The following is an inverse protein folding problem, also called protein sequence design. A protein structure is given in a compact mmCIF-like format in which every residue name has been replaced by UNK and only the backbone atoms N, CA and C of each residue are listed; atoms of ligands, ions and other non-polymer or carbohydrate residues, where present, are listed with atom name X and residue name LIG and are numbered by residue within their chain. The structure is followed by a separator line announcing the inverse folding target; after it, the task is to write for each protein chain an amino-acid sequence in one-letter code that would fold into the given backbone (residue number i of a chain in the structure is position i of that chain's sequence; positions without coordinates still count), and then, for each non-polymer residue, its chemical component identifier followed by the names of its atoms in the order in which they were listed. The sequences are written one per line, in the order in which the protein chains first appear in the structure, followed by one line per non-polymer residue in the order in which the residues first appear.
data_IF_017020819673
#
_entry.id   IF_017020819673
#
_cell.length_a   1.000
_cell.length_b   1.000
_cell.length_c   1.000
_cell.angle_alpha   90.00
_cell.angle_beta   90.00
_cell.angle_gamma   90.00
#
_symmetry.space_group_name_H-M   'P 1'
#
loop_
_entity.id
_entity.type
_entity.pdbx_description
1 polymer ?
#
# COMPACT_ATOMS: atom_id res chain seq x y z
N UNK A 1 -39.38 13.75 -12.87
CA UNK A 1 -38.83 14.10 -11.89
C UNK A 1 -38.16 12.81 -12.09
N UNK A 2 -37.17 12.36 -13.13
CA UNK A 2 -36.61 11.03 -12.81
C UNK A 2 -35.43 11.21 -11.44
N UNK A 3 -35.99 10.26 -10.73
CA UNK A 3 -35.53 9.77 -9.51
C UNK A 3 -33.66 9.16 -9.75
N UNK A 4 -33.04 10.26 -9.77
CA UNK A 4 -31.68 10.24 -9.26
C UNK A 4 -31.71 8.48 -8.02
N UNK A 5 -31.00 7.41 -8.67
CA UNK A 5 -31.18 6.62 -7.73
C UNK A 5 -30.11 7.26 -6.32
N UNK A 6 -31.08 7.22 -5.25
CA UNK A 6 -30.15 8.05 -4.21
C UNK A 6 -29.88 7.14 -3.63
N UNK A 7 -29.52 5.49 -3.65
CA UNK A 7 -28.49 4.29 -3.46
C UNK A 7 -26.80 4.52 -4.40
N UNK A 8 -26.92 5.02 -5.18
CA UNK A 8 -25.62 5.56 -5.95
C UNK A 8 -25.00 6.45 -5.60
N UNK A 9 -26.01 7.47 -4.75
CA UNK A 9 -25.29 9.13 -4.40
C UNK A 9 -24.75 8.31 -2.96
N UNK A 10 -25.56 7.29 -1.98
CA UNK A 10 -25.05 7.31 -0.74
C UNK A 10 -23.87 6.22 -0.79
N UNK A 11 -24.24 5.16 -1.96
CA UNK A 11 -22.98 4.13 -2.23
C UNK A 11 -21.59 4.83 -2.55
N UNK A 12 -21.72 6.07 -3.60
CA UNK A 12 -20.26 6.94 -3.81
C UNK A 12 -19.65 7.48 -2.58
N UNK A 13 -20.85 8.23 -1.75
CA UNK A 13 -19.93 9.35 -0.93
C UNK A 13 -19.86 8.20 0.42
N UNK A 14 -20.50 7.13 0.58
CA UNK A 14 -20.03 6.18 1.58
C UNK A 14 -18.86 5.72 1.44
N UNK A 15 -18.13 4.95 0.23
CA UNK A 15 -16.99 4.84 -0.18
C UNK A 15 -16.07 5.95 -0.22
N UNK A 16 -16.21 6.99 -0.79
CA UNK A 16 -14.96 8.28 -0.61
C UNK A 16 -14.89 8.02 0.86
N UNK A 17 -16.35 8.76 1.93
CA UNK A 17 -15.72 8.44 3.48
C UNK A 17 -14.85 7.12 4.14
N UNK A 18 -15.01 5.98 4.06
CA UNK A 18 -14.69 5.16 4.41
C UNK A 18 -12.95 5.20 3.57
N UNK A 19 -12.62 5.43 2.53
CA UNK A 19 -11.50 5.38 1.60
C UNK A 19 -10.68 6.60 2.22
N UNK A 20 -11.40 7.96 2.57
CA UNK A 20 -10.83 8.86 2.88
C UNK A 20 -10.35 8.58 4.69
N UNK A 21 -11.32 7.94 5.17
CA UNK A 21 -10.50 7.03 6.69
C UNK A 21 -9.75 6.23 7.01
N UNK A 22 -9.69 5.16 5.99
CA UNK A 22 -8.24 4.36 5.40
C UNK A 22 -7.33 5.17 5.20
N UNK A 23 -6.99 6.49 4.66
CA UNK A 23 -5.96 7.18 4.54
C UNK A 23 -5.38 8.02 5.60
N UNK A 24 -6.75 8.18 6.40
CA UNK A 24 -5.77 9.01 7.63
C UNK A 24 -5.75 8.33 8.51
N UNK A 25 -6.40 7.01 8.31
CA UNK A 25 -6.21 6.19 9.32
C UNK A 25 -4.41 5.06 9.22
N UNK A 26 -4.00 5.07 7.74
CA UNK A 26 -3.02 5.02 7.11
C UNK A 26 -1.45 5.92 8.02
N UNK A 27 -2.41 7.51 7.85
CA UNK A 27 -1.01 9.07 8.37
C UNK A 27 -0.78 8.50 9.76
N UNK A 28 -1.96 8.45 10.19
CA UNK A 28 -1.82 8.30 11.72
C UNK A 28 -1.11 7.16 11.91
N UNK A 29 -1.44 6.18 11.42
CA UNK A 29 -0.40 4.93 11.69
C UNK A 29 1.15 5.02 11.47
N UNK A 30 1.47 5.79 10.28
CA UNK A 30 2.63 6.03 10.21
C UNK A 30 3.55 7.04 10.91
N UNK A 31 2.09 8.20 11.30
CA UNK A 31 2.91 8.97 12.48
C UNK A 31 3.39 8.47 14.05
N UNK A 32 2.54 7.19 14.26
CA UNK A 32 2.93 6.71 15.49
C UNK A 32 4.21 5.53 15.38
N UNK A 33 4.85 5.29 14.48
CA UNK A 33 5.38 4.60 13.98
C UNK A 33 6.73 5.17 13.65
N UNK A 34 6.72 6.33 12.87
CA UNK A 34 7.94 6.98 12.53
C UNK A 34 7.95 8.20 13.08
N UNK A 35 7.22 8.82 13.35
CA UNK A 35 7.16 10.32 13.43
C UNK A 35 6.67 11.15 12.52
N UNK A 36 6.09 12.26 12.56
CA UNK A 36 5.89 13.66 11.79
C UNK A 36 6.66 13.90 10.76
N UNK A 37 8.22 13.87 11.66
CA UNK A 37 9.46 14.31 10.71
C UNK A 37 10.11 13.32 9.49
N UNK A 38 9.36 12.17 9.71
CA UNK A 38 10.05 11.16 8.72
C UNK A 38 8.69 10.46 7.60
N UNK A 39 8.14 11.77 7.35
CA UNK A 39 7.12 11.54 6.42
C UNK A 39 8.15 11.05 4.89
N UNK A 40 7.85 10.24 4.24
CA UNK A 40 8.23 9.96 3.17
C UNK A 40 7.28 10.03 1.96
N UNK A 41 8.00 10.02 0.37
CA UNK A 41 6.95 10.41 -0.55
C UNK A 41 5.34 10.04 -0.98
N UNK A 42 5.89 8.13 -0.32
CA UNK A 42 4.34 7.75 -0.43
C UNK A 42 3.75 8.15 0.68
N UNK A 43 3.42 8.52 1.60
CA UNK A 43 3.22 9.22 2.88
C UNK A 43 2.00 10.71 2.46
N UNK A 44 2.96 11.90 1.17
CA UNK A 44 2.41 12.46 0.80
C UNK A 44 1.77 12.08 -0.41
N UNK A 45 2.38 11.61 -1.12
CA UNK A 45 1.24 10.85 -2.40
C UNK A 45 -0.18 10.23 -1.98
N UNK A 46 -0.51 9.36 -1.03
CA UNK A 46 -1.46 9.34 -0.74
C UNK A 46 -2.74 9.74 -0.31
N UNK A 47 -2.10 10.77 0.55
CA UNK A 47 -2.59 12.44 1.13
C UNK A 47 -3.08 13.11 -0.26
N UNK A 48 -1.93 13.81 -1.07
CA UNK A 48 -2.79 14.28 -2.66
C UNK A 48 -3.24 13.47 -3.17
N UNK A 49 -3.72 12.29 -2.89
CA UNK A 49 -4.75 11.13 -3.76
C UNK A 49 -6.53 11.48 -3.35
N UNK A 50 -6.53 12.09 -1.87
CA UNK A 50 -7.76 12.47 -1.79
C UNK A 50 -8.67 13.33 -2.35
N UNK A 51 -7.52 14.37 -3.06
CA UNK A 51 -8.16 15.40 -4.24
C UNK A 51 -8.62 14.68 -5.35
N UNK A 52 -7.69 14.17 -5.99
CA UNK A 52 -8.60 13.65 -6.92
C UNK A 52 -9.70 12.90 -7.04
N UNK A 53 -9.61 12.16 -5.63
CA UNK A 53 -10.32 11.24 -5.28
C UNK A 53 -12.01 11.54 -4.91
N UNK A 54 -11.82 12.83 -4.59
CA UNK A 54 -12.73 13.69 -4.05
C UNK A 54 -13.53 14.40 -5.19
N UNK A 55 -12.82 14.86 -6.02
CA UNK A 55 -13.04 15.26 -7.47
C UNK A 55 -13.56 14.27 -7.97
N UNK A 56 -13.11 13.43 -8.52
CA UNK A 56 -13.45 12.05 -9.46
C UNK A 56 -15.16 11.79 -8.82
N UNK A 57 -15.26 11.24 -7.50
CA UNK A 57 -16.20 11.13 -6.82
C UNK A 57 -17.33 12.54 -7.50
N UNK A 58 -17.42 13.54 -6.96
CA UNK A 58 -18.33 14.66 -6.93
C UNK A 58 -18.96 14.68 -8.78
N UNK A 59 -18.20 14.43 -9.26
CA UNK A 59 -17.99 14.67 -10.91
C UNK A 59 -19.26 13.41 -11.60
N UNK A 60 -18.62 11.99 -10.97
CA UNK A 60 -19.71 11.00 -11.24
C UNK A 60 -20.66 11.33 -10.59
N UNK A 61 -20.86 11.94 -9.60
CA UNK A 61 -22.55 12.05 -8.52
C UNK A 61 -23.29 13.12 -9.45
N UNK A 62 -22.36 14.02 -9.85
CA UNK A 62 -23.16 15.25 -11.04
C UNK A 62 -23.59 15.07 -12.28
N UNK A 63 -23.20 13.83 -12.37
CA UNK A 63 -23.43 13.53 -14.40
C UNK A 63 -24.77 12.66 -13.87
N UNK A 64 -24.70 11.93 -12.95
CA UNK A 64 -25.98 11.11 -12.88
C UNK A 64 -27.14 12.60 -12.47
N UNK A 65 -26.95 13.43 -11.12
CA UNK A 65 -27.56 13.84 -9.91
C UNK A 65 -28.15 14.98 -11.16
N UNK A 66 -27.60 16.51 -11.62
CA UNK A 66 -27.34 17.38 -12.49
C UNK A 66 -27.97 17.08 -13.67
N UNK A 67 -27.33 16.01 -14.56
CA UNK A 67 -27.30 15.68 -15.90
C UNK A 67 -28.00 14.55 -16.10
N UNK A 68 -28.68 13.81 -15.29
CA UNK A 68 -29.99 12.53 -15.53
C UNK A 68 -28.79 11.33 -16.42
N UNK A 69 -27.50 11.65 -16.38
CA UNK A 69 -26.80 10.44 -16.73
C UNK A 69 -26.41 10.67 -18.01
N UNK A 70 -27.04 11.94 -18.98
CA UNK A 70 -27.29 12.34 -20.17
C UNK A 70 -25.75 12.47 -20.87
N UNK A 71 -25.63 11.93 -21.97
CA UNK A 71 -24.42 12.61 -22.16
C UNK A 71 -24.53 12.49 -24.00
N UNK A 72 -23.34 12.97 -24.62
CA UNK A 72 -23.51 12.89 -26.66
C UNK A 72 -23.70 11.55 -26.75
N UNK A 73 -23.31 10.07 -25.80
CA UNK A 73 -23.11 8.98 -26.11
C UNK A 73 -24.15 8.06 -25.96
N UNK A 74 -24.66 7.00 -26.11
CA UNK A 74 -25.49 6.70 -26.27
C UNK A 74 -27.30 7.30 -27.14
N UNK A 75 -27.14 7.97 -28.52
CA UNK A 75 -28.11 8.29 -28.88
C UNK A 75 -28.08 7.81 -30.18
N UNK A 76 -29.33 7.67 -31.14
CA UNK A 76 -29.43 7.03 -31.90
C UNK A 76 -29.38 8.71 -33.06
N UNK A 77 -29.20 8.65 -34.66
CA UNK A 77 -28.98 9.76 -35.73
C UNK A 77 -30.99 10.30 -35.39
N UNK A 78 -32.19 9.76 -35.22
CA UNK A 78 -33.50 9.97 -34.73
C UNK A 78 -33.35 10.86 -33.60
N UNK A 79 -33.31 10.23 -32.55
CA UNK A 79 -33.03 10.73 -31.64
C UNK A 79 -32.24 12.51 -31.80
N UNK A 80 -31.22 12.61 -32.52
CA UNK A 80 -30.62 13.86 -32.21
C UNK A 80 -31.21 14.48 -33.47
N UNK A 81 -31.86 13.99 -34.15
CA UNK A 81 -32.70 15.04 -35.07
C UNK A 81 -33.93 15.62 -34.51
N UNK A 82 -34.50 14.78 -33.17
CA UNK A 82 -35.90 15.16 -33.02
C UNK A 82 -35.65 16.04 -31.84
N UNK A 83 -34.21 16.19 -30.94
CA UNK A 83 -33.79 17.01 -29.84
C UNK A 83 -33.70 18.38 -30.82
N UNK A 84 -34.56 19.11 -29.66
CA UNK A 84 -34.40 20.54 -29.92
C UNK A 84 -33.43 21.39 -29.15
N UNK A 85 -32.29 21.93 -29.86
CA UNK A 85 -31.18 22.82 -29.21
C UNK A 85 -31.52 23.70 -28.08
N UNK A 86 -32.85 24.04 -28.32
CA UNK A 86 -33.32 25.43 -26.80
C UNK A 86 -33.60 24.20 -25.97
N UNK A 87 -33.99 22.62 -26.03
CA UNK A 87 -34.31 21.85 -24.79
C UNK A 87 -33.43 22.07 -23.99
N UNK A 88 -34.13 22.07 -22.33
CA UNK A 88 -33.45 21.67 -21.58
C UNK A 88 -32.14 20.13 -21.31
N UNK A 89 -32.47 19.20 -21.79
CA UNK A 89 -32.30 18.09 -22.42
C UNK A 89 -30.51 18.27 -23.29
N UNK A 90 -30.82 19.06 -24.27
CA UNK A 90 -29.54 19.40 -25.15
C UNK A 90 -28.54 20.19 -23.95
N UNK A 91 -28.92 20.93 -23.34
CA UNK A 91 -28.12 21.62 -22.41
C UNK A 91 -27.72 20.40 -21.29
N UNK A 92 -28.18 19.63 -20.83
CA UNK A 92 -27.77 18.36 -19.96
C UNK A 92 -26.88 17.24 -20.39
N UNK A 93 -27.31 17.17 -21.67
CA UNK A 93 -26.25 15.74 -22.98
C UNK A 93 -24.48 16.95 -23.24
N UNK A 94 -24.72 18.12 -23.12
CA UNK A 94 -23.26 18.74 -23.84
C UNK A 94 -22.70 19.09 -21.94
N UNK A 95 -23.20 19.49 -21.15
CA UNK A 95 -22.50 19.54 -19.84
C UNK A 95 -22.64 18.10 -19.25
N UNK A 96 -23.00 17.46 -18.90
CA UNK A 96 -22.64 15.93 -18.93
C UNK A 96 -20.98 15.40 -19.34
N UNK A 97 -21.08 15.57 -20.82
CA UNK A 97 -20.43 15.34 -21.58
C UNK A 97 -19.22 16.09 -21.37
N UNK A 98 -19.07 17.14 -20.63
CA UNK A 98 -17.84 17.79 -20.38
C UNK A 98 -17.08 17.33 -19.64
N UNK A 99 -18.07 17.29 -18.43
CA UNK A 99 -18.10 16.80 -16.84
C UNK A 99 -17.48 14.87 -16.89
N UNK A 100 -18.18 14.13 -18.23
CA UNK A 100 -17.67 12.88 -18.07
C UNK A 100 -16.29 13.30 -18.35
N UNK A 101 -15.61 14.03 -19.74
CA UNK A 101 -14.51 13.77 -19.53
C UNK A 101 -13.58 14.58 -18.87
N UNK A 102 -13.44 15.54 -17.96
CA UNK A 102 -13.45 15.56 -16.54
C UNK A 102 -13.37 14.18 -15.28
N UNK A 103 -13.97 13.38 -15.81
CA UNK A 103 -14.48 12.59 -14.67
C UNK A 103 -13.49 11.18 -14.86
N UNK A 104 -13.25 11.30 -16.67
CA UNK A 104 -12.22 9.97 -16.78
C UNK A 104 -10.78 10.64 -16.71
N UNK A 105 -10.34 11.94 -16.91
CA UNK A 105 -9.13 12.71 -16.39
C UNK A 105 -9.01 12.16 -14.83
N UNK A 106 -9.56 12.55 -13.91
CA UNK A 106 -9.49 12.26 -12.77
C UNK A 106 -9.67 10.96 -11.74
N UNK A 107 -10.40 10.03 -12.92
CA UNK A 107 -10.00 8.75 -12.28
C UNK A 107 -8.75 8.06 -13.03
N UNK A 108 -8.38 8.85 -13.79
CA UNK A 108 -6.89 8.33 -14.26
C UNK A 108 -6.25 8.81 -13.19
N UNK A 109 -6.23 9.79 -12.87
CA UNK A 109 -5.21 10.82 -11.93
C UNK A 109 -5.27 10.49 -10.98
N UNK A 110 -6.50 9.49 -10.00
CA UNK A 110 -6.56 8.50 -8.95
C UNK A 110 -5.75 7.40 -8.90
N UNK A 111 -5.86 6.85 -10.03
CA UNK A 111 -5.23 5.33 -9.67
C UNK A 111 -3.98 5.59 -10.09
N UNK A 112 -3.42 6.77 -10.90
CA UNK A 112 -1.82 6.71 -11.43
C UNK A 112 -1.15 7.42 -10.15
N UNK A 113 -1.61 8.50 -9.34
CA UNK A 113 -1.52 8.52 -7.83
C UNK A 113 -1.17 7.99 -7.15
N UNK A 114 -2.20 6.44 -6.96
CA UNK A 114 -2.28 5.64 -5.86
C UNK A 114 -1.18 4.61 -6.36
N UNK A 115 -0.75 4.06 -8.11
CA UNK A 115 0.52 3.28 -8.12
C UNK A 115 1.81 3.95 -7.84
N UNK A 116 1.84 5.87 -8.10
CA UNK A 116 2.90 5.98 -7.97
C UNK A 116 3.22 6.15 -6.29
N UNK A 117 2.26 6.13 -5.19
CA UNK A 117 2.34 6.20 -4.08
C UNK A 117 2.82 4.39 -3.30
N UNK A 118 2.57 3.15 -4.30
CA UNK A 118 2.64 2.32 -4.19
C UNK A 118 4.16 2.33 -4.54
N UNK A 119 4.74 2.88 -5.43
CA UNK A 119 6.39 2.42 -5.79
C UNK A 119 6.76 3.19 -5.13
N UNK A 120 6.38 4.21 -4.67
CA UNK A 120 7.48 4.90 -3.60
C UNK A 120 7.72 3.98 -2.29
N UNK A 121 6.39 3.27 -1.74
CA UNK A 121 6.57 2.49 -0.73
C UNK A 121 7.20 1.24 -1.05
N UNK A 122 7.40 1.09 -2.46
CA UNK A 122 8.62 -0.60 -2.67
C UNK A 122 9.74 -0.10 -2.98
N UNK A 123 9.75 1.45 -3.11
CA UNK A 123 11.50 1.81 -3.26
C UNK A 123 11.49 2.35 -1.64
N UNK A 124 11.27 2.50 -0.63
CA UNK A 124 11.56 2.35 0.89
C UNK A 124 11.85 1.33 1.43
N UNK A 125 10.80 -0.21 0.94
CA UNK A 125 11.10 -1.23 1.38
C UNK A 125 11.95 -1.96 0.73
N UNK A 126 12.47 -1.50 -0.34
CA UNK A 126 13.70 -2.16 -1.56
C UNK A 126 14.94 -1.55 -0.67
N UNK A 127 14.99 -0.56 -0.32
CA UNK A 127 15.85 0.46 0.10
C UNK A 127 17.68 0.00 0.18
N UNK A 128 17.50 -1.46 1.49
CA UNK A 128 18.31 -2.04 1.51
C UNK A 128 18.75 -3.33 0.78
N UNK A 129 18.38 -3.40 -0.30
CA UNK A 129 18.29 -4.89 -0.98
C UNK A 129 19.21 -4.14 -2.01
N UNK A 130 20.33 -4.27 -2.57
CA UNK A 130 21.12 -4.24 -3.86
C UNK A 130 20.67 -4.29 -4.92
N UNK A 131 19.96 -4.09 -6.23
CA UNK A 131 19.60 -4.25 -7.64
C UNK A 131 17.86 -4.40 -7.41
N UNK A 132 17.19 -4.15 -6.49
CA UNK A 132 15.86 -3.57 -6.40
C UNK A 132 16.03 -2.12 -7.24
N UNK A 133 16.54 -1.29 -6.51
CA UNK A 133 16.28 0.28 -6.70
C UNK A 133 15.97 0.37 -8.60
N UNK A 134 16.43 -0.10 -8.99
CA UNK A 134 16.58 0.02 -10.88
C UNK A 134 15.37 -0.61 -11.37
N UNK A 135 14.52 -1.43 -10.80
CA UNK A 135 13.16 -2.14 -11.33
C UNK A 135 11.93 -0.89 -10.47
N UNK A 136 12.48 -0.17 -8.98
CA UNK A 136 11.49 0.55 -9.00
C UNK A 136 11.71 1.86 -9.79
N UNK A 137 12.56 2.28 -10.04
CA UNK A 137 13.16 3.79 -10.68
C UNK A 137 12.13 3.38 -12.46
N UNK A 138 12.35 2.01 -13.17
CA UNK A 138 11.71 1.75 -13.90
C UNK A 138 10.23 1.99 -13.68
N UNK A 139 9.45 1.52 -13.04
CA UNK A 139 8.24 1.34 -12.20
C UNK A 139 7.58 2.83 -12.26
N UNK A 140 8.56 4.04 -12.07
CA UNK A 140 8.20 5.34 -11.91
C UNK A 140 8.31 5.95 -13.13
N UNK A 141 9.04 5.26 -14.21
CA UNK A 141 9.11 6.01 -15.61
C UNK A 141 7.76 5.38 -16.36
N UNK A 142 7.52 3.70 -16.19
CA UNK A 142 6.09 3.35 -16.55
C UNK A 142 4.99 4.19 -16.46
N UNK A 143 4.66 4.07 -15.06
CA UNK A 143 3.66 4.66 -14.80
C UNK A 143 3.66 6.07 -15.03
N UNK A 144 4.51 7.15 -15.33
CA UNK A 144 4.87 8.68 -15.87
C UNK A 144 4.17 8.37 -17.14
N UNK A 145 5.06 7.88 -17.85
CA UNK A 145 4.71 7.87 -19.42
C UNK A 145 3.23 7.06 -19.37
N UNK A 146 3.06 5.93 -18.90
CA UNK A 146 1.29 5.64 -19.28
C UNK A 146 0.49 7.07 -19.01
N UNK A 147 0.77 7.64 -17.70
CA UNK A 147 -0.33 8.33 -17.34
C UNK A 147 -0.35 9.61 -18.48
N UNK A 148 0.93 10.27 -18.92
CA UNK A 148 0.77 11.05 -20.22
C UNK A 148 -0.04 10.21 -21.50
N UNK A 149 0.76 9.29 -21.72
CA UNK A 149 -0.44 8.52 -22.62
C UNK A 149 -1.84 8.41 -22.53
N UNK A 150 -2.09 8.15 -21.35
CA UNK A 150 -3.63 8.01 -21.22
C UNK A 150 -4.11 9.39 -21.02
N UNK A 151 -3.99 10.65 -20.21
CA UNK A 151 -3.73 11.50 -20.13
C UNK A 151 -3.92 12.74 -21.91
N UNK A 152 -3.35 12.19 -22.91
CA UNK A 152 -3.07 12.62 -24.15
C UNK A 152 -4.50 11.73 -24.98
N UNK A 153 -4.46 10.56 -24.57
CA UNK A 153 -5.49 9.64 -25.59
C UNK A 153 -6.65 10.20 -24.95
N UNK A 154 -7.18 10.79 -23.54
CA UNK A 154 -8.78 11.64 -23.49
C UNK A 154 -8.52 12.67 -24.13
N UNK A 155 -7.96 14.20 -24.23
CA UNK A 155 -7.90 15.07 -24.46
C UNK A 155 -7.47 15.03 -25.91
N UNK A 156 -6.88 14.08 -26.72
CA UNK A 156 -6.33 14.30 -28.50
C UNK A 156 -7.19 13.53 -29.09
N UNK A 157 -7.80 12.24 -28.36
CA UNK A 157 -8.64 11.49 -29.85
C UNK A 157 -9.61 12.10 -30.32
N UNK A 158 -9.88 13.06 -30.05
CA UNK A 158 -11.22 13.93 -30.52
C UNK A 158 -10.56 15.33 -30.94
N UNK A 159 -10.74 15.46 -32.71
CA UNK A 159 -10.55 17.02 -32.99
C UNK A 159 -11.27 17.49 -33.85
N UNK A 160 -12.08 18.44 -34.11
CA UNK A 160 -11.62 19.59 -33.11
C UNK A 160 -12.24 18.95 -31.89
N UNK A 161 -11.79 19.34 -30.63
CA UNK A 161 -12.40 19.48 -29.57
C UNK A 161 -13.87 19.49 -28.76
N UNK A 162 -14.40 20.13 -29.78
CA UNK A 162 -15.78 20.29 -29.53
C UNK A 162 -16.79 19.70 -29.96
N UNK A 163 -16.26 19.02 -30.45
CA UNK A 163 -16.90 17.57 -30.98
C UNK A 163 -16.98 16.87 -29.91
N UNK A 164 -16.51 16.70 -28.66
CA UNK A 164 -16.68 16.03 -27.42
C UNK A 164 -18.46 16.07 -26.74
N UNK A 165 -18.50 17.52 -27.22
CA UNK A 165 -19.93 18.10 -26.73
C UNK A 165 -20.77 18.17 -27.71
N UNK A 166 -20.46 17.37 -28.73
CA UNK A 166 -21.80 17.63 -29.95
C UNK A 166 -22.58 16.65 -30.40
N UNK A 167 -23.68 17.68 -30.40
CA UNK A 167 -24.78 16.78 -30.57
C UNK A 167 -25.59 16.16 -31.97
N UNK A 168 -25.34 17.04 -32.91
CA UNK A 168 -25.63 16.99 -33.93
C UNK A 168 -25.36 17.84 -34.90
N UNK A 169 -24.27 17.08 -36.03
CA UNK A 169 -24.67 15.55 -36.40
C UNK A 169 -23.42 14.29 -35.54
N UNK A 170 -23.79 13.51 -35.61
CA UNK A 170 -22.92 12.34 -34.74
C UNK A 170 -22.02 12.72 -35.20
N UNK A 171 -21.30 13.33 -34.17
CA UNK A 171 -19.34 13.20 -34.27
C UNK A 171 -18.42 11.98 -34.29
N UNK A 172 -19.02 10.67 -34.09
CA UNK A 172 -18.64 9.55 -34.05
C UNK A 172 -17.91 9.04 -32.69
N UNK A 173 -17.54 7.76 -33.18
CA UNK A 173 -17.42 6.85 -31.78
C UNK A 173 -15.93 7.50 -31.13
N UNK A 174 -15.09 8.21 -32.04
CA UNK A 174 -14.02 8.73 -31.43
C UNK A 174 -14.27 10.17 -30.51
N UNK A 175 -14.85 10.67 -30.31
CA UNK A 175 -15.63 12.27 -29.55
C UNK A 175 -17.22 11.65 -29.08
N UNK A 176 -17.10 10.30 -29.02
CA UNK A 176 -18.17 9.84 -27.79
C UNK A 176 -17.49 9.62 -26.03
N UNK A 177 -17.27 10.58 -25.26
CA UNK A 177 -16.59 10.41 -23.96
C UNK A 177 -16.75 9.49 -22.88
N UNK A 178 -17.98 8.69 -23.37
CA UNK A 178 -18.51 7.66 -22.19
C UNK A 178 -18.42 6.53 -23.35
N UNK A 179 -18.10 6.49 -24.67
CA UNK A 179 -18.51 4.94 -25.37
C UNK A 179 -17.15 4.95 -26.44
N UNK A 180 -16.29 5.63 -26.09
CA UNK A 180 -15.04 5.81 -27.34
C UNK A 180 -13.70 4.74 -26.74
N UNK A 181 -13.80 3.55 -27.91
CA UNK A 181 -13.46 2.11 -27.78
C UNK A 181 -11.86 2.50 -27.76
N UNK A 182 -11.41 3.69 -28.39
CA UNK A 182 -9.83 3.69 -28.94
C UNK A 182 -9.26 4.40 -26.98
N UNK A 183 -9.89 5.01 -26.49
CA UNK A 183 -9.27 5.39 -25.53
C UNK A 183 -9.35 4.64 -23.69
N UNK A 184 -10.68 3.68 -24.03
CA UNK A 184 -11.33 2.84 -23.47
C UNK A 184 -10.01 1.69 -23.33
N UNK A 185 -10.04 1.15 -24.24
CA UNK A 185 -9.14 0.48 -24.54
C UNK A 185 -7.34 0.71 -24.11
N UNK A 186 -7.29 1.64 -24.91
CA UNK A 186 -5.76 2.26 -23.98
C UNK A 186 -5.62 2.87 -22.47
N UNK A 187 -6.51 2.71 -21.80
CA UNK A 187 -6.87 3.43 -20.60
C UNK A 187 -6.59 1.94 -19.71
N UNK A 188 -7.24 0.97 -20.46
CA UNK A 188 -7.16 -0.74 -19.35
C UNK A 188 -5.71 -1.32 -19.69
N UNK A 189 -5.73 -1.16 -21.43
CA UNK A 189 -4.31 -2.25 -21.60
C UNK A 189 -3.01 -1.19 -20.57
N UNK A 190 -2.78 0.04 -20.27
CA UNK A 190 -2.06 0.73 -19.78
C UNK A 190 -1.86 0.26 -18.07
N UNK A 191 -3.44 0.45 -17.84
CA UNK A 191 -4.12 0.38 -16.15
C UNK A 191 -3.11 -1.41 -16.01
N UNK A 192 -3.95 -2.22 -16.71
CA UNK A 192 -3.46 -3.70 -16.32
C UNK A 192 -2.02 -4.31 -16.43
N UNK A 193 -1.01 -3.42 -17.39
CA UNK A 193 0.40 -3.58 -17.56
C UNK A 193 0.83 -2.89 -16.32
N UNK A 194 0.57 -1.87 -15.98
CA UNK A 194 1.53 -1.20 -15.14
C UNK A 194 0.76 -2.02 -13.71
N UNK A 195 -0.03 -2.23 -13.19
CA UNK A 195 -0.53 -3.13 -12.20
C UNK A 195 -0.18 -4.67 -12.28
N UNK A 196 0.17 -5.11 -13.10
CA UNK A 196 1.08 -6.63 -13.79
C UNK A 196 2.50 -6.39 -13.14
N UNK A 197 3.06 -5.09 -13.60
CA UNK A 197 4.43 -4.33 -13.18
C UNK A 197 4.99 -4.42 -11.69
N UNK A 198 3.71 -3.65 -11.27
CA UNK A 198 3.84 -3.40 -9.44
C UNK A 198 3.67 -4.60 -8.82
N UNK A 199 2.83 -5.86 -9.44
CA UNK A 199 2.62 -7.03 -8.60
C UNK A 199 4.03 -8.00 -8.90
N UNK A 200 4.47 -7.47 -10.13
CA UNK A 200 5.78 -8.33 -10.45
C UNK A 200 6.93 -8.07 -9.07
N UNK A 201 7.37 -6.29 -9.14
CA UNK A 201 8.41 -6.25 -8.51
C UNK A 201 8.73 -7.28 -6.98
N UNK A 202 7.82 -7.12 -6.24
CA UNK A 202 7.64 -7.80 -5.05
C UNK A 202 7.68 -9.61 -5.28
N UNK A 203 7.02 -10.19 -6.09
CA UNK A 203 6.90 -11.65 -6.18
C UNK A 203 8.05 -11.60 -6.45
N UNK A 204 9.21 -11.19 -7.37
CA UNK A 204 10.25 -11.47 -7.68
C UNK A 204 11.34 -11.58 -6.19
N UNK A 205 11.21 -10.41 -6.33
CA UNK A 205 11.64 -9.89 -4.32
C UNK A 205 11.47 -11.30 -3.73
N UNK A 206 10.38 -12.25 -3.33
CA UNK A 206 9.89 -13.23 -2.58
C UNK A 206 10.76 -14.66 -2.97
N UNK A 207 10.94 -14.77 -4.47
CA UNK A 207 10.98 -16.02 -4.76
C UNK A 207 12.50 -15.95 -4.36
N UNK A 208 13.65 -14.45 -4.24
CA UNK A 208 14.67 -14.81 -3.98
C UNK A 208 15.02 -14.94 -2.42
N UNK A 209 14.04 -14.56 -1.34
CA UNK A 209 14.17 -14.25 -0.03
C UNK A 209 13.92 -15.69 0.37
N UNK A 210 14.55 -15.78 1.38
CA UNK A 210 14.27 -17.27 2.64
C UNK A 210 13.10 -16.48 3.73
N UNK A 211 11.93 -16.62 3.42
CA UNK A 211 11.15 -16.03 4.40
C UNK A 211 10.84 -16.95 4.83
N UNK A 212 9.92 -17.50 6.20
CA UNK A 212 9.05 -18.20 7.02
C UNK A 212 7.72 -18.13 6.18
N UNK A 213 7.33 -19.09 5.71
CA UNK A 213 6.17 -19.45 5.20
C UNK A 213 4.69 -18.89 5.56
N UNK A 214 4.77 -18.33 7.28
CA UNK A 214 3.64 -17.36 7.46
C UNK A 214 3.63 -16.06 7.01
N UNK A 215 4.80 -15.52 6.95
CA UNK A 215 4.71 -13.84 6.61
C UNK A 215 4.84 -14.55 4.57
N UNK A 216 5.32 -15.28 4.39
CA UNK A 216 5.08 -15.42 2.61
C UNK A 216 3.04 -15.40 2.42
N UNK A 217 2.41 -16.26 3.60
CA UNK A 217 0.90 -16.10 3.56
C UNK A 217 0.39 -14.69 3.41
N UNK A 218 0.78 -14.10 4.61
CA UNK A 218 0.78 -12.79 4.50
C UNK A 218 0.31 -11.61 3.49
N UNK A 219 1.87 -11.84 2.89
CA UNK A 219 2.30 -11.10 1.55
C UNK A 219 0.81 -10.88 0.40
N UNK A 220 0.84 -12.64 0.33
CA UNK A 220 0.37 -13.19 -0.79
C UNK A 220 -1.19 -12.28 -0.59
N UNK A 221 -1.71 -12.23 0.85
CA UNK A 221 -3.46 -11.40 1.00
C UNK A 221 -3.03 -10.39 0.71
N UNK A 222 -2.23 -9.70 0.61
CA UNK A 222 -1.78 -8.35 0.45
C UNK A 222 -1.85 -8.18 -1.39
N UNK A 223 -1.20 -8.96 -2.22
CA UNK A 223 -1.21 -8.84 -3.81
C UNK A 223 -2.62 -9.87 -3.86
N UNK A 224 -3.02 -10.41 -3.38
CA UNK A 224 -4.55 -10.67 -3.94
C UNK A 224 -5.84 -9.57 -4.23
N UNK A 225 -5.64 -7.94 -3.64
CA UNK A 225 -5.90 -7.40 -2.98
C UNK A 225 -5.33 -6.39 -4.93
N UNK A 226 -4.16 -6.55 -5.27
CA UNK A 226 -4.08 -5.89 -6.49
C UNK A 226 -4.36 -6.64 -7.42
N UNK A 227 -4.13 -7.74 -7.62
CA UNK A 227 -5.12 -8.67 -8.85
C UNK A 227 -6.80 -8.59 -8.58
N UNK A 228 -7.35 -8.50 -7.46
CA UNK A 228 -8.74 -7.72 -7.73
C UNK A 228 -9.25 -6.94 -7.82
N UNK A 229 -8.02 -5.35 -7.80
CA UNK A 229 -8.70 -4.13 -8.40
C UNK A 229 -8.15 -4.30 -10.11
N UNK A 230 -7.34 -5.41 -10.33
CA UNK A 230 -6.91 -5.36 -11.58
C UNK A 230 -8.29 -6.23 -12.63
N UNK A 231 -9.19 -6.94 -11.36
CA UNK A 231 -10.03 -7.69 -12.32
C UNK A 231 -11.38 -7.10 -12.40
N UNK A 232 -11.02 -5.46 -11.60
CA UNK A 232 -12.30 -4.90 -11.44
C UNK A 232 -12.44 -3.83 -12.50
N UNK A 233 -11.47 -3.26 -12.91
CA UNK A 233 -11.14 -2.79 -14.26
C UNK A 233 -11.12 -3.36 -15.37
N UNK A 234 -11.02 -4.59 -15.91
CA UNK A 234 -11.37 -5.33 -16.84
C UNK A 234 -13.18 -5.85 -16.91
N UNK A 235 -13.47 -5.85 -15.28
CA UNK A 235 -15.07 -6.02 -15.66
C UNK A 235 -15.57 -4.34 -15.87
N UNK A 236 -15.28 -3.36 -15.47
CA UNK A 236 -15.13 -2.26 -15.86
C UNK A 236 -15.34 -2.14 -17.69
N UNK A 237 -14.73 -2.21 -17.83
CA UNK A 237 -14.34 -2.68 -19.94
C UNK A 237 -15.15 -3.27 -19.82
N UNK A 238 -15.45 -4.81 -19.58
CA UNK A 238 -16.41 -5.41 -20.54
C UNK A 238 -18.07 -5.01 -20.09
N UNK A 239 -18.73 -4.33 -19.22
CA UNK A 239 -19.73 -2.97 -19.13
C UNK A 239 -20.40 -2.32 -20.03
N UNK A 240 -19.15 -1.53 -20.14
CA UNK A 240 -19.18 -0.24 -21.28
C UNK A 240 -19.34 -0.84 -21.88
N UNK A 241 -18.30 -1.59 -22.96
CA UNK A 241 -18.35 -2.42 -24.63
C UNK A 241 -19.58 -3.54 -24.91
N UNK A 242 -20.20 -4.52 -23.51
CA UNK A 242 -21.15 -4.56 -24.14
C UNK A 242 -22.71 -4.20 -24.02
N UNK A 243 -23.04 -3.44 -23.05
CA UNK A 243 -23.93 -2.63 -22.70
C UNK A 243 -23.78 -1.19 -23.22
N UNK A 244 -24.26 -0.90 -24.39
CA UNK A 244 -23.98 0.71 -24.84
C UNK A 244 -24.56 2.12 -24.36
N UNK A 245 -25.90 1.17 -24.21
CA UNK A 245 -27.18 1.83 -23.47
C UNK A 245 -27.02 2.11 -22.18
N UNK A 246 -26.74 1.37 -21.42
CA UNK A 246 -26.57 1.52 -19.74
C UNK A 246 -25.26 1.05 -19.70
N UNK A 247 -24.23 0.84 -19.65
CA UNK A 247 -22.87 0.95 -19.66
C UNK A 247 -22.30 2.31 -19.14
N UNK A 248 -22.79 3.77 -19.73
CA UNK A 248 -22.12 4.27 -19.35
C UNK A 248 -22.26 5.39 -17.70
N UNK A 249 -23.58 4.59 -17.04
CA UNK A 249 -24.28 5.22 -16.00
C UNK A 249 -23.33 3.85 -15.14
N UNK A 250 -23.16 2.68 -15.31
CA UNK A 250 -22.80 1.48 -14.99
C UNK A 250 -21.07 1.92 -14.73
N UNK A 251 -20.86 2.28 -15.80
CA UNK A 251 -18.98 2.47 -16.21
C UNK A 251 -18.70 3.85 -14.99
N UNK A 252 -19.43 4.28 -14.95
CA UNK A 252 -19.25 5.60 -13.38
C UNK A 252 -19.51 4.77 -12.41
N UNK A 253 -20.39 4.30 -12.12
CA UNK A 253 -20.60 3.56 -10.46
C UNK A 253 -19.25 2.54 -10.42
N UNK A 254 -18.83 1.48 -11.22
CA UNK A 254 -17.61 0.71 -11.26
C UNK A 254 -16.59 1.52 -10.92
N UNK A 255 -16.64 2.89 -11.35
CA UNK A 255 -15.37 3.72 -11.50
C UNK A 255 -15.02 4.10 -10.00
N UNK A 256 -15.71 4.51 -9.27
CA UNK A 256 -15.95 5.13 -7.71
C UNK A 256 -15.26 3.71 -6.86
N UNK A 257 -16.05 2.65 -7.28
CA UNK A 257 -16.05 0.99 -6.48
C UNK A 257 -14.63 0.79 -7.13
N UNK A 258 -13.84 1.20 -8.03
CA UNK A 258 -12.33 0.54 -7.93
C UNK A 258 -11.77 1.43 -7.75
N UNK A 259 -11.86 3.02 -7.79
CA UNK A 259 -10.87 4.06 -6.90
C UNK A 259 -10.53 3.52 -5.35
N UNK A 260 -11.92 3.35 -4.49
CA UNK A 260 -12.44 2.52 -3.17
C UNK A 260 -11.09 1.50 -3.33
N UNK A 261 -11.38 0.39 -3.99
CA UNK A 261 -10.55 -0.90 -4.19
C UNK A 261 -9.47 -0.60 -3.75
N UNK A 262 -8.42 0.16 -4.70
CA UNK A 262 -7.04 0.38 -4.78
C UNK A 262 -6.71 1.34 -3.39
N UNK A 263 -7.84 2.13 -2.79
CA UNK A 263 -7.50 2.92 -2.07
C UNK A 263 -7.04 2.18 -0.88
N UNK A 264 -8.02 0.96 -0.77
CA UNK A 264 -8.35 0.28 0.43
C UNK A 264 -6.90 -0.93 0.26
N UNK A 265 -6.76 -1.69 -0.82
CA UNK A 265 -5.34 -2.54 -1.34
C UNK A 265 -4.23 -2.01 -1.00
N UNK A 266 -3.95 -0.38 -1.37
CA UNK A 266 -2.64 0.00 -1.61
C UNK A 266 -2.24 0.67 -0.04
N UNK A 267 -3.35 0.86 1.02
CA UNK A 267 -3.02 1.18 2.22
C UNK A 267 -3.18 0.09 3.75
N UNK A 268 -3.54 -1.10 3.14
CA UNK A 268 -3.66 -2.60 4.04
C UNK A 268 -1.73 -3.23 4.21
N UNK A 269 -0.63 -2.79 3.49
CA UNK A 269 0.30 -3.20 4.25
C UNK A 269 0.67 -2.71 5.88
N UNK A 270 0.37 -0.97 5.32
CA UNK A 270 1.11 0.07 6.37
C UNK A 270 0.00 -0.26 7.96
N UNK A 271 -1.21 -0.35 7.36
CA UNK A 271 -2.35 -0.50 8.69
C UNK A 271 -2.06 -1.60 8.91
N UNK A 272 -2.06 -2.65 8.82
CA UNK A 272 -1.55 -4.06 9.17
C UNK A 272 -0.63 -4.31 9.99
N UNK A 273 0.98 -3.74 8.90
CA UNK A 273 1.78 -3.65 10.24
C UNK A 273 2.22 -3.10 11.18
N UNK A 274 1.18 -1.91 11.58
CA UNK A 274 0.71 -0.90 12.98
C UNK A 274 0.34 -1.55 13.85
N UNK A 275 -1.04 -2.41 13.56
CA UNK A 275 -1.96 -3.36 13.89
C UNK A 275 -1.33 -4.41 14.72
N UNK A 276 -0.67 -4.99 13.97
CA UNK A 276 -0.05 -6.32 14.49
C UNK A 276 0.72 -5.96 15.59
N UNK A 277 1.81 -5.10 15.72
CA UNK A 277 2.70 -4.24 16.55
C UNK A 277 1.48 -4.16 17.77
N UNK A 278 0.52 -3.79 17.95
CA UNK A 278 -0.32 -3.22 19.04
C UNK A 278 -1.02 -4.54 19.72
N UNK A 279 -1.59 -5.75 18.54
CA UNK A 279 -2.14 -6.64 19.21
C UNK A 279 -1.14 -8.05 19.58
N UNK A 280 0.27 -7.69 19.34
CA UNK A 280 0.70 -8.63 19.88
C UNK A 280 0.74 -8.82 21.71
N UNK A 281 0.49 -7.54 22.64
CA UNK A 281 0.86 -7.57 24.12
C UNK A 281 -0.77 -8.44 24.53
N UNK A 282 -1.88 -7.38 23.72
CA UNK A 282 -3.41 -8.23 23.87
C UNK A 282 -3.19 -9.63 23.72
N UNK A 283 -3.11 -10.02 22.32
CA UNK A 283 -2.71 -11.87 22.35
C UNK A 283 -1.73 -12.47 23.14
N UNK A 284 -0.53 -11.89 23.57
CA UNK A 284 0.37 -12.37 24.77
C UNK A 284 -0.32 -12.04 26.18
N UNK A 285 -1.05 -11.43 26.14
CA UNK A 285 -1.94 -11.56 27.80
C UNK A 285 -2.95 -12.70 27.67
N UNK A 286 -4.29 -13.01 26.71
CA UNK A 286 -4.62 -14.17 26.17
C UNK A 286 -3.99 -16.04 26.82
N UNK A 287 -3.12 -15.26 25.99
CA UNK A 287 -2.51 -16.99 25.77
C UNK A 287 -1.59 -17.40 27.24
N UNK A 288 -0.93 -16.53 28.12
CA UNK A 288 -0.80 -16.50 29.41
C UNK A 288 -1.09 -16.68 30.58
N UNK A 289 -2.26 -16.55 30.19
CA UNK A 289 -3.54 -16.81 31.54
C UNK A 289 -3.30 -18.15 31.50
N UNK A 290 -2.65 -19.25 31.69
CA UNK A 290 -2.91 -20.36 32.18
C UNK A 290 -1.68 -21.38 32.69
N UNK A 291 -0.66 -21.32 32.94
CA UNK A 291 0.17 -22.08 33.25
C UNK A 291 0.94 -21.91 35.31
N UNK A 292 -0.49 -21.73 35.94
CA UNK A 292 -0.04 -21.88 37.49
C UNK A 292 -0.18 -23.21 38.07
N UNK A 293 1.07 -23.67 37.81
CA UNK A 293 1.15 -25.02 37.78
C UNK A 293 1.12 -25.28 39.68
N UNK A 294 0.04 -26.03 40.36
CA UNK A 294 -0.43 -26.48 41.40
C UNK A 294 0.20 -27.93 41.14
N UNK A 295 1.63 -28.00 41.72
CA UNK A 295 2.28 -29.09 42.18
C UNK A 295 2.28 -29.10 43.89
N UNK A 296 1.25 -29.42 44.28
CA UNK A 296 0.99 -30.02 45.99
C UNK A 296 1.59 -31.74 45.71
N UNK A 297 2.50 -32.12 46.28
CA UNK A 297 2.68 -33.51 46.89
C UNK A 297 3.55 -33.93 47.69
N UNK A 298 3.22 -33.27 49.23
CA UNK A 298 4.27 -33.75 50.13
C UNK A 298 4.82 -35.11 50.47
N UNK A 299 6.67 -35.56 50.48
CA UNK A 299 6.77 -36.64 51.57
C UNK A 299 7.97 -36.03 52.37
N UNK A 300 7.99 -36.22 53.63
CA UNK A 300 9.34 -36.02 54.62
C UNK A 300 10.16 -37.31 54.71
N UNK A 301 11.18 -36.77 55.12
CA UNK A 301 12.45 -37.29 56.05
C UNK A 301 13.48 -37.19 56.28
N UNK A 302 14.09 -36.88 57.14
CA UNK A 302 15.67 -36.76 57.18
C UNK A 302 16.58 -36.21 57.61
N UNK A 303 16.97 -35.76 59.03
CA UNK A 303 17.69 -35.63 59.80
C UNK A 303 19.35 -35.24 59.15
N UNK A 304 20.22 -34.63 59.46
CA UNK A 304 20.92 -33.97 60.41
C UNK A 304 21.91 -32.39 60.32
N UNK A 305 22.38 -32.13 61.73
CA UNK A 305 22.91 -30.85 62.31
C UNK A 305 24.18 -30.58 61.43
N UNK A 306 24.27 -29.55 61.31
CA UNK A 306 25.49 -28.32 61.78
C UNK A 306 25.64 -26.69 61.77
N UNK A 307 25.48 -26.08 62.10
CA UNK A 307 25.97 -25.11 63.13
C UNK A 307 27.14 -23.81 62.40
N UNK A 308 26.92 -22.98 62.78
CA UNK A 308 27.61 -21.55 63.18
C UNK A 308 27.66 -20.31 61.86
N UNK A 309 27.54 -18.98 62.79
CA UNK A 309 27.60 -17.93 62.04
C UNK A 309 27.00 -17.53 61.60
N UNK A 310 25.95 -16.32 62.15
CA UNK A 310 26.32 -14.82 62.75
C UNK A 310 26.40 -13.58 61.77
N UNK A 311 25.23 -12.91 62.04
CA UNK A 311 24.91 -11.22 61.91
C UNK A 311 24.77 -10.88 60.39
N UNK A 312 23.61 -10.33 60.34
CA UNK A 312 22.90 -8.69 59.98
C UNK A 312 23.27 -7.97 60.02
N UNK A 313 22.79 -6.91 59.06
CA UNK A 313 22.34 -5.53 59.10
C UNK A 313 23.27 -4.25 58.21
N UNK A 314 23.10 -3.70 57.77
CA UNK A 314 22.18 -2.36 56.67
C UNK A 314 23.35 -1.30 57.23
N UNK A 315 23.71 -0.33 56.36
CA UNK A 315 23.80 1.49 56.39
C UNK A 315 24.03 1.57 55.49
N UNK A 316 23.81 2.63 54.07
CA UNK A 316 23.42 3.72 54.13
C UNK A 316 24.36 5.05 53.97
N UNK A 317 24.37 5.46 52.49
CA UNK A 317 24.44 6.91 52.09
C UNK A 317 25.38 7.82 52.33
N UNK A 318 26.63 8.25 51.91
CA UNK A 318 26.40 9.89 51.39
C UNK A 318 27.65 10.43 51.10
N UNK A 319 27.63 11.51 50.11
CA UNK A 319 28.45 12.21 49.69
C UNK A 319 29.92 12.94 49.72
N UNK A 320 30.97 12.84 48.87
CA UNK A 320 31.31 14.54 48.76
C UNK A 320 31.51 14.28 47.42
N UNK A 321 31.43 15.73 47.21
CA UNK A 321 31.50 16.85 45.84
C UNK A 321 32.82 17.10 45.58
N UNK A 322 33.37 17.38 44.17
CA UNK A 322 33.88 18.55 43.34
C UNK A 322 34.16 18.04 42.16
N UNK A 323 34.11 18.89 41.08
CA UNK A 323 34.31 19.34 39.41
C UNK A 323 34.82 20.96 39.62
N UNK A 324 35.36 21.37 38.56
CA UNK A 324 36.60 21.25 37.82
C UNK A 324 37.51 22.00 38.06
N UNK A 325 39.00 21.61 37.25
CA UNK A 325 39.64 22.63 36.12
C UNK A 325 40.47 21.79 35.08
N UNK A 326 40.41 22.75 34.19
CA UNK A 326 40.87 22.49 32.54
C UNK A 326 42.50 22.76 32.51
N UNK A 327 42.87 22.14 31.59
CA UNK A 327 43.73 22.54 30.34
C UNK A 327 45.37 21.72 30.43
N UNK A 328 45.70 21.56 29.09
CA UNK A 328 47.05 21.60 29.21
C UNK A 328 47.64 20.29 28.50
N UNK A 329 47.82 19.22 27.51
CA UNK A 329 48.09 18.52 27.27
C UNK A 329 49.22 18.95 25.87
N UNK A 330 50.40 18.82 25.98
CA UNK A 330 51.33 19.06 24.21
C UNK A 330 51.97 17.41 24.42
N UNK A 331 52.11 16.55 23.02
CA UNK A 331 52.39 15.78 22.56
C UNK A 331 53.43 16.02 21.55
N UNK A 332 54.41 15.55 21.84
CA UNK A 332 55.06 14.97 19.98
C UNK A 332 55.75 14.09 20.40
N UNK A 333 56.29 13.23 19.06
CA UNK A 333 57.49 12.28 18.76
C UNK A 333 56.65 10.99 18.87
N UNK A 334 56.54 10.24 17.18
CA UNK A 334 56.77 9.20 16.68
C UNK A 334 57.28 7.99 16.99
N UNK A 335 56.47 7.15 16.55
CA UNK A 335 56.89 5.91 15.50
C UNK A 335 56.20 4.39 15.66
N UNK A 336 56.37 3.60 14.52
CA UNK A 336 55.37 2.92 14.14
C UNK A 336 56.06 1.47 15.43
N UNK A 337 54.56 0.86 15.52
CA UNK A 337 54.62 -0.80 15.36
C UNK A 337 53.18 -1.35 15.90
N UNK A 338 52.95 -2.13 14.73
CA UNK A 338 51.54 -2.30 14.72
C UNK A 338 51.39 -2.98 15.85
N UNK A 339 49.31 -3.02 16.17
CA UNK A 339 48.84 -3.63 16.36
C UNK A 339 47.41 -3.41 16.21
N UNK A 340 46.21 -4.36 16.14
CA UNK A 340 44.94 -4.85 15.85
C UNK A 340 44.06 -3.69 16.03
N UNK A 341 43.79 -3.13 15.72
CA UNK A 341 42.49 -1.90 16.08
C UNK A 341 41.37 -2.67 16.01
N UNK A 342 40.78 -2.87 17.08
CA UNK A 342 39.23 -2.83 17.51
C UNK A 342 38.69 -1.71 17.24
N UNK A 343 37.73 -1.15 16.04
CA UNK A 343 36.98 -0.33 15.54
C UNK A 343 35.58 -0.78 16.74
N UNK A 344 35.00 0.06 17.52
CA UNK A 344 33.81 -0.26 18.47
C UNK A 344 33.00 0.68 16.88
N UNK A 345 32.39 0.06 16.48
CA UNK A 345 31.67 0.19 15.45
C UNK A 345 30.00 0.75 16.13
N UNK A 346 29.72 1.90 16.37
CA UNK A 346 28.51 2.91 16.45
C UNK A 346 27.10 1.74 15.47
N UNK A 347 26.17 1.61 16.65
CA UNK A 347 25.08 0.98 16.61
C UNK A 347 24.81 0.92 15.10
N UNK A 348 25.04 0.17 13.99
CA UNK A 348 23.79 -0.09 13.03
C UNK A 348 22.45 -0.32 13.81
N UNK A 349 21.29 0.58 13.43
CA UNK A 349 20.13 0.25 14.14
C UNK A 349 19.81 -0.39 12.50
N UNK A 350 19.75 -1.92 12.57
CA UNK A 350 19.38 -2.60 11.40
C UNK A 350 18.75 -3.59 11.88
N UNK A 351 17.74 -4.34 11.46
CA UNK A 351 16.63 -5.23 11.31
C UNK A 351 16.50 -6.46 12.61
N UNK A 352 17.30 -6.14 13.61
CA UNK A 352 17.43 -6.85 14.84
C UNK A 352 16.65 -6.60 16.15
N UNK A 353 15.70 -5.31 16.08
CA UNK A 353 15.33 -4.81 17.15
C UNK A 353 13.42 -5.46 16.33
N UNK A 354 13.19 -6.21 16.04
CA UNK A 354 11.88 -6.43 15.51
C UNK A 354 11.40 -7.88 15.36
N UNK A 355 12.14 -8.63 16.18
CA UNK A 355 11.20 -10.11 16.83
C UNK A 355 11.74 -10.79 17.63
N UNK A 356 11.30 -11.43 19.18
CA UNK A 356 12.01 -11.85 20.52
C UNK A 356 13.09 -12.86 20.24
N UNK A 357 14.02 -12.86 21.30
CA UNK A 357 14.91 -14.11 20.99
C UNK A 357 14.36 -15.07 21.72
N UNK A 358 13.54 -16.53 21.13
CA UNK A 358 12.56 -17.42 21.83
C UNK A 358 14.13 -18.27 21.90
N UNK A 359 14.60 -18.92 22.66
CA UNK A 359 15.94 -19.78 23.58
C UNK A 359 14.57 -20.95 23.22
N UNK A 360 14.77 -21.68 22.14
CA UNK A 360 14.58 -23.29 21.68
C UNK A 360 15.57 -23.77 23.01
N UNK A 361 15.20 -24.49 23.55
CA UNK A 361 15.85 -25.35 23.99
C UNK A 361 16.48 -26.99 23.26
N UNK A 362 16.88 -27.26 22.55
CA UNK A 362 17.00 -28.56 21.79
C UNK A 362 17.93 -29.42 22.94
N UNK A 363 16.86 -30.75 23.43
CA UNK A 363 17.68 -31.59 23.71
C UNK A 363 18.29 -32.35 22.48
N UNK A 364 19.37 -32.28 22.39
CA UNK A 364 20.05 -33.03 21.07
C UNK A 364 20.77 -34.40 22.03
N UNK A 365 20.34 -35.47 21.79
CA UNK A 365 21.04 -36.98 22.49
C UNK A 365 20.08 -37.70 21.16
N UNK A 366 21.57 -38.49 21.12
CA UNK A 366 21.75 -39.57 19.83
C UNK A 366 21.66 -39.17 18.31
N UNK A 367 22.58 -39.02 17.70
CA UNK A 367 23.08 -39.73 16.50
C UNK A 367 24.31 -39.43 16.12
N UNK A 368 25.27 -40.36 16.60
CA UNK A 368 27.12 -39.98 15.71
C UNK A 368 27.58 -41.42 16.02
N UNK A 369 27.02 -42.58 15.58
CA UNK A 369 28.27 -43.64 16.10
C UNK A 369 27.67 -44.42 14.62
N UNK A 370 28.62 -45.55 14.07
CA UNK A 370 29.08 -46.03 13.05
C UNK A 370 29.57 -45.14 11.81
N UNK A 371 30.40 -44.96 11.34
CA UNK A 371 31.51 -45.74 10.10
C UNK A 371 32.70 -46.27 10.53
N UNK A 372 33.23 -47.25 9.75
CA UNK A 372 34.51 -47.99 10.23
C UNK A 372 35.59 -47.95 9.38
N UNK A 373 36.56 -48.18 9.94
CA UNK A 373 37.83 -47.55 9.72
C UNK A 373 38.49 -48.26 8.51
N UNK A 374 39.40 -47.27 7.88
CA UNK A 374 40.72 -47.71 6.84
C UNK A 374 42.12 -47.97 7.62
N UNK A 375 42.40 -48.90 7.62
CA UNK A 375 43.73 -49.14 7.58
C UNK A 375 44.57 -48.80 6.70
N UNK A 376 46.34 -48.17 7.56
CA UNK A 376 47.26 -47.58 7.25
C UNK A 376 48.68 -48.46 7.53
N UNK A 377 49.17 -49.20 6.30
CA UNK A 377 50.10 -50.15 6.52
C UNK A 377 51.39 -48.54 6.23
N UNK A 378 52.33 -49.12 6.76
CA UNK A 378 53.91 -49.11 6.21
C UNK A 378 54.69 -49.83 5.36
N UNK A 379 55.10 -49.01 4.62
CA UNK A 379 56.58 -49.63 4.05
C UNK A 379 56.78 -48.31 3.54
#
# INVERSE_FOLDING_TARGET
MVTIDNKFAIEAFTLLSIGILVILLRTYARIRQAGIRNFEADDYLMLLAIIPYTIETVLAYTVGSQFHGLTNSGMTDKEREALSPDSDEYGWRVNGSKIQIAGWVMYATVLWTIKCALCAFYYRLTAGLNGYKIRVYIGFVLIASTYVAVVCSILLTCQPFNHFWQISPDPGNFCHPALSKIYIFVIVCLNVVTDAYLLAIPIHMLWGARIPTIKKYCLLVIFSGAIFVMIAGLLRCFLILLNPETGPEEGAAWAVRESFVAVVTANLPCIWAWMRQKLKPLLGSLLSSNKSSKNKDDVQLGHNKTSSGVLDCKSRNSRLTQIPTAAGMSIDWSDQSGRSVYIHGTETSSFDSMLPTFHVVTNDALQASLTPPTFYSRS
#
